data_IF_997953785410
#
_entry.id   IF_997953785410
#
_cell.length_a   1.000
_cell.length_b   1.000
_cell.length_c   1.000
_cell.angle_alpha   90.00
_cell.angle_beta   90.00
_cell.angle_gamma   90.00
#
_symmetry.space_group_name_H-M   'P 1'
#
loop_
_entity.id
_entity.type
_entity.pdbx_description
1 polymer ?
#
# COMPACT_ATOMS: atom_id res chain seq x y z
N UNK A 1 -33.99 40.79 2.67
CA UNK A 1 -33.98 39.92 3.80
C UNK A 1 -33.21 38.94 2.84
N UNK A 2 -31.68 38.83 3.47
CA UNK A 2 -30.49 38.10 2.24
C UNK A 2 -31.28 36.31 2.49
N UNK A 3 -31.21 35.55 1.98
CA UNK A 3 -31.44 34.14 1.77
C UNK A 3 -30.01 33.32 1.47
N UNK A 4 -29.91 32.29 2.73
CA UNK A 4 -28.29 31.65 2.43
C UNK A 4 -29.06 30.50 1.72
N UNK A 5 -28.64 29.33 1.16
CA UNK A 5 -28.64 28.32 0.38
C UNK A 5 -27.55 27.27 0.87
N UNK A 6 -27.60 26.22 1.60
CA UNK A 6 -26.58 25.89 2.42
C UNK A 6 -26.99 24.53 1.56
N UNK A 7 -25.70 24.21 0.18
CA UNK A 7 -25.19 22.94 -0.93
C UNK A 7 -24.04 21.73 -0.02
N UNK A 8 -24.66 20.75 0.02
CA UNK A 8 -23.59 19.43 0.86
C UNK A 8 -23.18 18.89 -0.83
N UNK A 9 -22.05 18.77 -1.15
CA UNK A 9 -21.49 17.92 -1.91
C UNK A 9 -20.87 16.86 -1.46
N UNK A 10 -20.99 15.36 -1.77
CA UNK A 10 -19.82 13.89 -1.07
C UNK A 10 -18.96 13.95 -2.30
N UNK A 11 -17.92 14.14 -2.02
CA UNK A 11 -16.70 13.30 -2.70
C UNK A 11 -16.06 12.44 -2.56
N UNK A 12 -15.95 11.28 -3.12
CA UNK A 12 -14.94 10.16 -2.88
C UNK A 12 -14.07 10.07 -3.51
N UNK A 13 -12.83 9.54 -2.86
CA UNK A 13 -11.83 9.48 -3.48
C UNK A 13 -11.07 8.11 -3.21
N UNK A 14 -10.60 7.06 -3.83
CA UNK A 14 -10.06 6.21 -3.69
C UNK A 14 -8.65 5.76 -4.31
N UNK A 15 -8.25 5.49 -4.06
CA UNK A 15 -6.32 5.30 -4.01
C UNK A 15 -6.23 4.06 -3.29
N UNK A 16 -5.23 3.43 -5.04
CA UNK A 16 -4.47 2.10 -4.57
C UNK A 16 -3.13 2.48 -5.06
N UNK A 17 -2.58 1.99 -3.70
CA UNK A 17 -0.96 1.55 -3.85
C UNK A 17 -0.43 0.19 -3.93
N UNK A 18 -0.04 -0.35 -4.77
CA UNK A 18 1.16 -1.61 -4.33
C UNK A 18 2.73 -1.22 -4.29
N UNK A 19 2.69 -2.25 -3.91
CA UNK A 19 4.17 -2.43 -2.87
C UNK A 19 5.03 -3.52 -3.36
N UNK A 20 5.85 -3.35 -3.67
CA UNK A 20 6.84 -4.96 -4.15
C UNK A 20 7.96 -5.03 -3.37
N UNK A 21 8.35 -5.69 -2.61
CA UNK A 21 9.58 -6.47 -1.77
C UNK A 21 10.12 -7.43 -2.25
N UNK A 22 11.43 -7.06 -2.56
CA UNK A 22 11.82 -8.42 -2.61
C UNK A 22 13.21 -8.77 -1.90
N UNK A 23 13.19 -9.86 -1.00
CA UNK A 23 13.99 -10.66 0.16
C UNK A 23 14.91 -11.64 -0.39
N UNK A 24 16.31 -11.27 -0.32
CA UNK A 24 17.13 -12.23 -0.41
C UNK A 24 17.72 -13.08 1.10
N UNK A 25 17.55 -14.39 0.70
CA UNK A 25 18.00 -15.15 2.11
C UNK A 25 19.17 -16.28 1.56
N UNK A 26 20.62 -15.93 2.50
CA UNK A 26 21.87 -16.81 1.92
C UNK A 26 21.56 -18.17 3.48
N UNK A 27 21.68 -19.01 2.43
CA UNK A 27 21.70 -20.17 3.45
C UNK A 27 22.94 -21.31 3.40
N UNK A 28 23.96 -21.46 4.35
CA UNK A 28 25.23 -21.67 4.20
C UNK A 28 24.87 -23.18 4.91
N UNK A 29 25.06 -24.47 4.43
CA UNK A 29 25.19 -25.97 4.60
C UNK A 29 26.52 -26.65 4.37
N UNK A 30 27.00 -26.86 5.84
CA UNK A 30 28.70 -27.62 5.97
C UNK A 30 28.30 -29.22 6.55
N UNK A 31 29.11 -30.26 5.38
CA UNK A 31 28.97 -31.24 5.93
C UNK A 31 30.11 -31.77 6.51
N UNK A 32 30.47 -32.09 7.61
CA UNK A 32 31.01 -32.79 8.46
C UNK A 32 32.06 -33.83 7.81
N UNK A 33 31.56 -34.64 7.14
CA UNK A 33 31.60 -36.33 6.90
C UNK A 33 32.58 -36.44 5.19
N UNK A 34 32.84 -35.40 4.75
CA UNK A 34 33.53 -34.30 3.49
C UNK A 34 33.19 -33.11 3.59
N UNK A 35 34.91 -32.73 3.34
CA UNK A 35 34.72 -31.04 4.00
C UNK A 35 34.13 -30.62 2.48
N UNK A 36 33.15 -30.19 2.32
CA UNK A 36 32.00 -30.13 1.64
C UNK A 36 30.75 -28.79 1.71
N UNK A 37 31.27 -27.57 1.53
CA UNK A 37 30.12 -26.73 1.95
C UNK A 37 29.10 -26.32 0.65
N UNK A 38 27.79 -26.44 1.42
CA UNK A 38 27.05 -25.80 0.19
C UNK A 38 26.10 -24.65 0.56
N UNK A 39 26.31 -23.71 -0.48
CA UNK A 39 25.88 -22.37 -0.53
C UNK A 39 24.63 -22.26 -1.29
N UNK A 40 23.24 -21.92 -0.60
CA UNK A 40 21.91 -21.82 -1.16
C UNK A 40 21.57 -20.60 -1.00
N UNK A 41 21.63 -19.76 -2.27
CA UNK A 41 20.68 -18.48 -2.10
C UNK A 41 19.46 -18.70 -2.67
N UNK A 42 18.28 -18.06 -1.79
CA UNK A 42 16.75 -18.37 -2.38
C UNK A 42 16.51 -16.44 -2.25
N UNK A 43 15.78 -16.02 -3.05
CA UNK A 43 15.33 -14.69 -3.22
C UNK A 43 14.02 -15.30 -3.19
N UNK A 44 13.23 -14.45 -2.83
CA UNK A 44 11.55 -14.45 -2.21
C UNK A 44 10.80 -12.76 -2.87
N UNK A 45 10.09 -13.11 -3.76
CA UNK A 45 9.53 -11.13 -4.13
C UNK A 45 8.27 -11.34 -3.58
N UNK A 46 7.65 -10.51 -3.37
CA UNK A 46 5.98 -10.74 -2.34
C UNK A 46 5.67 -8.93 -3.24
N UNK A 47 4.42 -9.21 -3.48
CA UNK A 47 3.55 -7.95 -4.03
C UNK A 47 2.26 -7.73 -3.26
N UNK A 48 2.15 -6.42 -2.40
CA UNK A 48 1.38 -6.08 -1.66
C UNK A 48 0.51 -5.12 -1.84
N UNK A 49 -0.66 -5.43 -2.51
CA UNK A 49 -1.91 -4.37 -2.97
C UNK A 49 -2.57 -3.81 -1.74
N UNK A 50 -2.70 -2.35 -1.21
CA UNK A 50 -4.01 -1.70 -0.35
C UNK A 50 -4.61 -0.61 -1.01
N UNK A 51 -5.98 -0.86 -1.10
CA UNK A 51 -6.75 0.48 -1.65
C UNK A 51 -7.65 1.00 -0.38
N UNK A 52 -7.16 2.33 -0.21
CA UNK A 52 -7.96 3.04 0.69
C UNK A 52 -9.21 3.72 -0.09
N UNK A 53 -9.77 4.06 0.45
CA UNK A 53 -11.32 4.85 -0.06
C UNK A 53 -11.57 6.08 1.30
N UNK A 54 -11.60 7.15 0.60
CA UNK A 54 -11.47 8.52 1.64
C UNK A 54 -12.50 9.35 0.83
N UNK A 55 -13.62 9.49 1.94
CA UNK A 55 -14.96 10.37 1.39
C UNK A 55 -14.90 11.05 2.70
N UNK A 56 -15.22 12.35 1.55
CA UNK A 56 -15.09 14.11 2.13
C UNK A 56 -16.49 14.49 1.69
N UNK A 57 -17.04 15.09 2.87
CA UNK A 57 -18.39 15.96 2.44
C UNK A 57 -17.75 17.67 2.80
N UNK A 58 -18.12 18.17 1.54
CA UNK A 58 -17.98 20.43 1.35
C UNK A 58 -19.36 20.77 1.63
N UNK A 59 -19.46 21.57 2.23
CA UNK A 59 -20.59 22.57 2.82
C UNK A 59 -19.99 23.53 1.59
N UNK A 60 -21.03 24.25 1.03
CA UNK A 60 -20.79 25.47 0.30
C UNK A 60 -22.52 26.19 0.77
N UNK A 61 -21.69 27.41 0.84
CA UNK A 61 -22.85 28.74 1.42
C UNK A 61 -22.39 29.69 0.18
N UNK A 62 -23.78 29.60 -0.47
CA UNK A 62 -24.30 30.77 -1.44
C UNK A 62 -25.26 32.11 -0.73
N UNK A 63 -24.89 32.91 -1.24
CA UNK A 63 -25.65 34.20 -0.89
C UNK A 63 -25.93 34.67 -2.13
N UNK A 64 -27.29 34.98 -2.34
CA UNK A 64 -28.55 35.74 -3.54
C UNK A 64 -28.88 36.70 -2.94
#
# INVERSE_FOLDING_TARGET
>A
MTTTTITNTITTTTTTTTTTTTSTTTTTTTTTSTTTTTTTTTTTTSTTTTTTTTTTNYYYYYYY
#
